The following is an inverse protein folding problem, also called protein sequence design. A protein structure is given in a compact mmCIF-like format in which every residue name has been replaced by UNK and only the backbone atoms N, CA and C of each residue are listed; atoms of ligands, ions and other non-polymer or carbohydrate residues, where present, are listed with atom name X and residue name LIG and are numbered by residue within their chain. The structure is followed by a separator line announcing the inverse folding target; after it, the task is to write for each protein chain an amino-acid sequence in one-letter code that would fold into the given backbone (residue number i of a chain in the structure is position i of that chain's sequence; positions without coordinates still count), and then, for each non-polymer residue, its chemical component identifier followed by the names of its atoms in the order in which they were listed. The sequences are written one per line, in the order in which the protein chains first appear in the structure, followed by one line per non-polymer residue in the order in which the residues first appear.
data_IF_136073104123
#
_entry.id   IF_136073104123
#
_cell.length_a   1.000
_cell.length_b   1.000
_cell.length_c   1.000
_cell.angle_alpha   90.00
_cell.angle_beta   90.00
_cell.angle_gamma   90.00
#
_symmetry.space_group_name_H-M   'P 1'
#
loop_
_entity.id
_entity.type
_entity.pdbx_description
1 polymer ?
#
# COMPACT_ATOMS: atom_id res chain seq x y z
N UNK A 1 -14.56 -1.75 -19.52
CA UNK A 1 -14.02 -0.02 -19.52
C UNK A 1 -15.03 0.72 -18.45
N UNK A 2 -15.85 0.26 -18.64
CA UNK A 2 -17.40 1.08 -17.56
C UNK A 2 -17.18 0.26 -16.27
N UNK A 3 -16.69 -0.98 -15.71
CA UNK A 3 -15.62 -1.38 -14.78
C UNK A 3 -14.51 -0.59 -13.90
N UNK A 4 -13.71 -0.17 -15.21
CA UNK A 4 -12.90 0.44 -14.67
C UNK A 4 -12.59 2.00 -14.10
N UNK A 5 -13.94 2.46 -14.94
CA UNK A 5 -14.49 4.22 -14.40
C UNK A 5 -14.84 3.98 -13.16
N UNK A 6 -15.89 3.08 -13.29
CA UNK A 6 -16.40 2.67 -11.86
C UNK A 6 -15.28 2.52 -10.50
N UNK A 7 -14.21 2.23 -11.01
CA UNK A 7 -13.19 1.66 -9.73
C UNK A 7 -12.75 2.55 -9.30
N UNK A 8 -12.16 3.57 -10.42
CA UNK A 8 -11.49 4.74 -10.43
C UNK A 8 -12.22 5.87 -9.20
N UNK A 9 -13.27 5.72 -10.17
CA UNK A 9 -14.09 7.14 -9.03
C UNK A 9 -14.47 6.39 -7.78
N UNK A 10 -14.14 5.23 -7.36
CA UNK A 10 -15.09 4.92 -5.68
C UNK A 10 -13.33 4.85 -5.12
N UNK A 11 -12.22 4.73 -5.74
CA UNK A 11 -11.04 4.82 -5.26
C UNK A 11 -10.80 6.59 -4.81
N UNK A 12 -11.18 7.02 -5.84
CA UNK A 12 -11.06 8.65 -5.88
C UNK A 12 -11.42 9.06 -4.41
N UNK A 13 -13.20 8.54 -5.00
CA UNK A 13 -13.75 9.01 -3.45
C UNK A 13 -13.34 8.63 -2.26
N UNK A 14 -13.71 7.47 -2.01
CA UNK A 14 -12.49 7.01 -0.70
C UNK A 14 -11.43 7.82 -0.33
N UNK A 15 -10.63 7.60 -1.30
CA UNK A 15 -8.96 8.80 -0.74
C UNK A 15 -9.67 10.36 -0.40
N UNK A 16 -9.97 10.51 -1.07
CA UNK A 16 -11.16 12.35 -0.54
C UNK A 16 -11.50 12.42 0.24
N UNK A 17 -12.03 11.23 0.73
CA UNK A 17 -12.95 11.92 2.41
C UNK A 17 -11.82 10.68 3.47
N UNK A 18 -10.59 9.71 3.45
CA UNK A 18 -9.83 9.05 3.60
C UNK A 18 -8.77 10.53 4.45
N UNK A 19 -8.05 10.80 3.40
CA UNK A 19 -6.77 11.93 3.40
C UNK A 19 -7.21 12.88 4.73
N UNK A 20 -8.21 13.42 4.23
CA UNK A 20 -8.34 14.86 5.60
C UNK A 20 -8.28 14.01 7.17
N UNK A 21 -9.20 13.59 7.12
CA UNK A 21 -8.99 12.21 8.45
C UNK A 21 -7.94 11.57 8.93
N UNK A 22 -7.16 11.26 7.91
CA UNK A 22 -5.58 10.74 8.39
C UNK A 22 -4.68 11.83 8.93
N UNK A 23 -4.82 13.20 7.79
CA UNK A 23 -4.36 14.77 8.05
C UNK A 23 -4.63 14.66 9.43
N UNK A 24 -5.74 14.86 9.62
CA UNK A 24 -5.94 15.39 11.12
C UNK A 24 -6.07 14.03 12.66
N UNK A 25 -5.71 13.05 12.28
CA UNK A 25 -5.42 12.24 12.95
C UNK A 25 -3.82 12.22 13.40
N UNK A 26 -3.05 12.49 12.34
CA UNK A 26 -1.53 13.24 12.22
C UNK A 26 -1.11 14.35 12.67
N UNK A 27 -2.02 14.91 12.89
CA UNK A 27 -1.59 16.18 13.27
C UNK A 27 -1.80 16.01 14.79
N UNK A 28 -3.09 15.38 15.17
CA UNK A 28 -3.36 15.36 16.99
C UNK A 28 -2.21 14.12 17.46
N UNK A 29 -1.37 13.71 16.73
CA UNK A 29 -0.83 12.40 17.29
C UNK A 29 0.90 12.50 16.72
N UNK A 30 1.08 14.24 16.18
CA UNK A 30 2.41 14.66 16.20
C UNK A 30 3.41 13.32 15.36
N UNK A 31 2.59 12.92 14.49
CA UNK A 31 3.44 11.99 13.23
C UNK A 31 3.57 12.52 12.38
N UNK A 32 4.96 13.82 12.57
CA UNK A 32 5.29 14.17 11.15
C UNK A 32 6.55 14.32 11.32
N UNK A 33 6.79 14.29 9.97
CA UNK A 33 8.47 14.21 9.69
C UNK A 33 8.94 15.47 9.84
N UNK A 34 9.95 15.09 10.54
CA UNK A 34 10.73 16.52 11.66
C UNK A 34 11.87 16.85 10.10
N UNK A 35 11.89 18.54 9.55
CA UNK A 35 12.91 18.31 8.82
C UNK A 35 13.98 18.50 9.40
N UNK A 36 14.82 17.73 8.49
CA UNK A 36 16.24 17.52 8.61
C UNK A 36 16.72 18.87 7.47
N UNK A 37 18.54 19.29 7.78
CA UNK A 37 18.66 20.11 7.44
C UNK A 37 19.39 19.25 5.69
N UNK A 38 19.23 18.04 5.90
CA UNK A 38 19.75 17.01 4.88
C UNK A 38 18.17 16.66 3.45
N UNK A 39 16.64 17.52 4.01
CA UNK A 39 15.81 17.18 3.66
C UNK A 39 15.17 18.14 2.68
N UNK A 40 14.98 18.37 1.52
CA UNK A 40 13.94 19.26 0.41
C UNK A 40 13.00 20.05 1.22
N UNK A 41 12.43 19.38 2.37
CA UNK A 41 11.21 19.57 2.87
C UNK A 41 11.31 20.84 3.76
N UNK A 42 10.93 22.43 3.48
CA UNK A 42 11.45 23.14 4.58
C UNK A 42 9.48 23.25 5.52
N UNK A 43 8.69 22.39 5.51
CA UNK A 43 8.01 22.32 6.13
C UNK A 43 7.88 20.88 6.65
N UNK A 44 6.81 20.78 7.52
CA UNK A 44 6.61 19.46 8.25
C UNK A 44 5.44 19.14 7.62
N UNK A 45 5.79 17.43 7.33
CA UNK A 45 4.75 16.89 6.69
C UNK A 45 4.25 15.68 7.38
N UNK A 46 2.93 15.31 7.12
CA UNK A 46 2.24 14.40 7.87
C UNK A 46 2.57 12.89 6.99
N UNK A 47 3.42 12.24 7.00
CA UNK A 47 4.15 11.28 7.27
C UNK A 47 3.05 9.50 6.69
N UNK A 48 1.81 9.94 6.92
CA UNK A 48 1.00 9.08 6.51
C UNK A 48 -0.38 8.95 5.67
N UNK A 49 0.50 10.29 5.16
CA UNK A 49 -0.44 10.05 3.59
C UNK A 49 -0.87 8.82 2.89
N UNK A 50 0.01 8.15 2.52
CA UNK A 50 0.15 6.50 1.88
C UNK A 50 -0.79 5.51 2.88
N UNK A 51 -1.23 5.87 3.82
CA UNK A 51 -2.44 5.10 4.48
C UNK A 51 -3.92 5.42 3.65
N UNK A 52 -4.32 6.31 3.61
CA UNK A 52 -5.35 6.88 2.51
C UNK A 52 -5.30 6.37 1.07
N UNK A 53 -4.30 6.83 0.47
CA UNK A 53 -3.82 5.76 -1.01
C UNK A 53 -4.47 4.50 -0.58
N UNK A 54 -3.73 3.79 0.21
CA UNK A 54 -3.83 2.25 0.44
C UNK A 54 -5.44 2.03 0.71
N UNK A 55 -5.59 2.58 1.59
CA UNK A 55 -7.34 2.04 1.84
C UNK A 55 -8.06 2.61 0.78
N UNK A 56 -7.89 3.67 -0.19
CA UNK A 56 -8.77 3.51 -1.39
C UNK A 56 -8.39 2.77 -2.38
N UNK A 57 -7.46 2.32 -2.88
CA UNK A 57 -7.20 1.06 -3.64
C UNK A 57 -7.63 0.10 -3.25
N UNK A 58 -7.30 -0.36 -1.71
CA UNK A 58 -7.71 -1.94 -1.50
C UNK A 58 -8.83 -1.81 -1.46
N UNK A 59 -9.65 -1.08 -0.90
CA UNK A 59 -11.54 -0.74 -0.81
C UNK A 59 -11.94 -0.19 -2.43
N UNK A 60 -11.39 -0.29 -3.03
CA UNK A 60 -12.00 -0.17 -4.56
C UNK A 60 -11.84 -1.63 -5.42
N UNK A 61 -11.23 -2.32 -4.89
CA UNK A 61 -10.13 -3.57 -5.54
C UNK A 61 -11.29 -4.54 -5.09
N UNK A 62 -11.53 -4.72 -3.49
CA UNK A 62 -12.41 -5.05 -2.98
C UNK A 62 -13.80 -5.38 -3.58
N UNK A 63 -14.86 -3.76 -3.86
CA UNK A 63 -15.76 -3.87 -4.51
C UNK A 63 -15.17 -4.10 -5.87
N UNK A 64 -14.83 -4.17 -6.75
CA UNK A 64 -14.80 -4.59 -7.87
C UNK A 64 -14.19 -5.62 -8.48
N UNK A 65 -13.41 -6.37 -7.64
CA UNK A 65 -12.80 -7.58 -8.17
C UNK A 65 -13.72 -8.89 -8.07
N UNK A 66 -13.58 -10.00 -9.28
CA UNK A 66 -14.97 -10.92 -9.19
C UNK A 66 -13.20 -11.73 -8.49
N UNK A 67 -13.85 -12.39 -7.39
CA UNK A 67 -13.06 -13.15 -6.22
C UNK A 67 -12.81 -14.73 -7.18
N UNK A 68 -14.12 -14.86 -7.22
CA UNK A 68 -14.76 -15.95 -7.50
C UNK A 68 -14.06 -16.59 -9.21
N UNK A 69 -13.71 -15.58 -10.20
CA UNK A 69 -13.24 -15.88 -11.27
C UNK A 69 -11.28 -15.73 -11.20
N UNK A 70 -11.32 -15.53 -10.12
CA UNK A 70 -9.18 -14.43 -9.52
C UNK A 70 -9.42 -14.72 -8.82
N UNK A 71 -9.27 -15.99 -7.61
CA UNK A 71 -9.24 -16.91 -6.55
C UNK A 71 -7.68 -16.39 -5.95
N UNK A 72 -6.41 -15.88 -6.53
CA UNK A 72 -5.61 -15.27 -6.51
C UNK A 72 -5.55 -14.50 -6.14
N UNK A 73 -6.04 -13.43 -5.99
CA UNK A 73 -6.29 -12.01 -5.57
C UNK A 73 -6.01 -12.03 -4.34
N UNK A 74 -6.79 -13.34 -3.19
CA UNK A 74 -6.72 -13.12 -1.91
C UNK A 74 -5.21 -12.88 -1.70
N UNK A 75 -4.06 -14.08 -1.93
CA UNK A 75 -2.47 -13.44 -1.70
C UNK A 75 -2.17 -12.93 -2.27
N UNK A 76 -2.95 -12.03 -3.20
CA UNK A 76 -2.05 -10.89 -3.75
C UNK A 76 -2.40 -9.47 -2.68
N UNK A 77 -3.51 -9.95 -2.38
CA UNK A 77 -3.98 -8.46 -1.48
C UNK A 77 -3.20 -9.33 0.70
N UNK A 78 -3.08 -10.38 0.56
CA UNK A 78 -2.58 -10.94 1.84
C UNK A 78 -0.94 -9.91 1.68
N UNK A 79 0.03 -10.44 0.75
CA UNK A 79 1.10 -9.86 0.15
C UNK A 79 1.36 -8.35 0.36
N UNK A 80 0.11 -7.79 -0.55
CA UNK A 80 0.11 -6.31 0.00
C UNK A 80 0.13 -5.85 1.39
N UNK A 81 -0.95 -6.34 2.29
CA UNK A 81 -1.04 -5.51 3.51
C UNK A 81 0.58 -5.83 4.76
N UNK A 82 0.82 -7.15 4.27
CA UNK A 82 2.69 -7.38 4.51
C UNK A 82 3.47 -5.99 4.45
N UNK A 83 3.24 -5.90 3.29
CA UNK A 83 4.31 -4.41 2.59
C UNK A 83 4.17 -3.47 2.97
N UNK A 84 2.23 -3.35 3.38
CA UNK A 84 1.71 -1.91 3.57
C UNK A 84 2.45 -1.88 4.98
N UNK A 85 2.28 -2.82 6.05
CA UNK A 85 2.33 -2.78 7.19
C UNK A 85 3.92 -2.44 7.72
N UNK A 86 4.61 -3.07 7.07
CA UNK A 86 6.39 -3.18 7.08
C UNK A 86 6.37 -1.27 6.98
N UNK A 87 5.92 -0.85 5.98
CA UNK A 87 6.32 0.31 4.98
C UNK A 87 5.77 1.51 6.63
N UNK A 88 4.30 1.34 6.85
CA UNK A 88 3.93 2.01 8.37
C UNK A 88 4.49 1.99 9.25
N UNK A 89 4.84 0.93 9.37
CA UNK A 89 6.08 0.96 10.58
C UNK A 89 7.33 1.17 10.33
N UNK A 90 7.70 1.27 9.19
CA UNK A 90 8.95 2.33 8.96
C UNK A 90 8.62 3.44 8.88
N UNK A 91 8.01 4.08 8.65
CA UNK A 91 7.74 5.48 9.08
C UNK A 91 7.36 6.08 10.18
N UNK A 92 6.42 5.35 11.18
CA UNK A 92 6.64 5.63 12.71
C UNK A 92 7.99 5.20 13.14
N UNK A 93 8.30 4.05 13.32
CA UNK A 93 9.65 4.06 13.99
C UNK A 93 10.98 3.25 12.63
N UNK A 94 11.66 3.63 12.44
CA UNK A 94 12.69 3.42 11.43
C UNK A 94 12.95 1.79 11.81
N UNK A 95 12.87 1.05 10.39
CA UNK A 95 13.17 -0.29 10.76
C UNK A 95 14.96 -0.52 9.99
N UNK A 96 15.50 -1.50 10.75
CA UNK A 96 16.46 -2.33 9.78
C UNK A 96 16.09 -2.07 8.18
N UNK A 97 17.54 -2.50 7.67
CA UNK A 97 17.30 -2.99 5.73
C UNK A 97 16.94 -4.65 6.22
N UNK A 98 17.51 -5.09 7.35
CA UNK A 98 17.26 -6.39 7.02
C UNK A 98 15.99 -6.35 7.54
N UNK A 99 15.06 -5.80 8.15
CA UNK A 99 13.50 -6.05 8.71
C UNK A 99 12.80 -6.46 7.23
N UNK A 100 13.23 -4.95 6.51
CA UNK A 100 11.95 -4.76 5.14
C UNK A 100 12.75 -5.86 4.45
N UNK A 101 13.89 -6.25 4.40
CA UNK A 101 14.34 -7.48 3.29
C UNK A 101 13.60 -8.81 3.37
N UNK A 102 13.35 -9.07 4.70
CA UNK A 102 12.57 -10.02 5.49
C UNK A 102 11.22 -10.03 4.97
N UNK A 103 10.55 -9.16 5.07
CA UNK A 103 8.86 -8.60 5.03
C UNK A 103 9.23 -8.89 3.32
N UNK A 104 9.87 -8.37 2.60
CA UNK A 104 9.28 -8.48 1.19
C UNK A 104 9.51 -9.98 0.43
N UNK A 105 10.72 -10.89 1.29
CA UNK A 105 10.81 -12.27 0.77
C UNK A 105 9.40 -12.69 1.31
N UNK A 106 8.74 -12.71 2.65
CA UNK A 106 7.78 -13.24 2.57
C UNK A 106 6.38 -13.13 1.65
N UNK A 107 6.32 -11.73 1.70
CA UNK A 107 5.26 -11.33 0.82
C UNK A 107 5.41 -11.74 -0.45
N UNK A 108 6.51 -12.17 -1.72
CA UNK A 108 7.19 -12.12 -2.54
C UNK A 108 6.81 -14.39 -2.43
N UNK A 109 6.63 -14.57 -1.26
CA UNK A 109 6.82 -15.87 -1.13
C UNK A 109 5.33 -16.26 -1.08
N UNK A 110 4.62 -15.55 -0.55
CA UNK A 110 3.12 -16.21 -0.32
C UNK A 110 2.37 -15.62 -2.17
N UNK A 111 2.70 -14.71 -2.85
CA UNK A 111 2.52 -14.51 -4.13
C UNK A 111 2.65 -15.65 -5.42
N UNK A 112 4.04 -15.93 -4.74
CA UNK A 112 4.94 -17.46 -5.89
C UNK A 112 4.18 -18.68 -5.46
N UNK A 113 3.92 -18.95 -4.00
CA UNK A 113 3.70 -20.04 -3.24
C UNK A 113 2.38 -20.70 -3.50
N UNK A 114 1.44 -20.01 -3.19
CA UNK A 114 -0.13 -19.41 -3.26
C UNK A 114 -0.79 -18.81 -4.28
N UNK A 115 -0.03 -17.93 -4.73
CA UNK A 115 -0.90 -17.36 -5.82
C UNK A 115 -0.67 -17.94 -7.06
N UNK A 116 0.55 -18.41 -7.35
CA UNK A 116 1.21 -19.09 -8.47
C UNK A 116 1.65 -18.42 -9.59
N UNK A 117 1.80 -17.10 -8.96
CA UNK A 117 2.38 -15.89 -9.78
C UNK A 117 3.35 -16.12 -10.46
N UNK A 118 4.45 -16.19 -11.31
CA UNK A 118 5.66 -16.50 -11.42
C UNK A 118 6.15 -16.00 -12.94
N UNK A 119 7.27 -15.68 -13.52
CA UNK A 119 7.95 -15.62 -14.51
C UNK A 119 7.76 -16.99 -14.56
N UNK A 120 7.32 -16.91 -16.08
CA UNK A 120 7.33 -18.46 -16.72
C UNK A 120 8.25 -18.57 -17.97
N UNK A 121 8.06 -17.61 -18.76
CA UNK A 121 8.98 -17.01 -19.84
C UNK A 121 9.90 -15.76 -19.78
N UNK A 122 11.17 -15.82 -20.23
CA UNK A 122 11.41 -14.15 -20.53
C UNK A 122 11.39 -14.11 -21.80
N UNK A 123 10.49 -13.70 -22.62
CA UNK A 123 10.44 -13.71 -24.21
C UNK A 123 11.72 -13.35 -25.04
N UNK A 124 12.58 -13.57 -25.44
CA UNK A 124 13.73 -13.28 -26.13
C UNK A 124 15.11 -13.40 -24.98
N UNK A 125 15.48 -14.00 -24.18
CA UNK A 125 16.65 -14.24 -23.30
C UNK A 125 16.25 -16.07 -23.11
#
# INVERSE_FOLDING_TARGET
MLQLFITAIISFIVAFLAIPVIIHIADKKKLYDIPDERKLHKHTIASLGGIGVFIAIVFSCLVSADFQSFPEFQYFFASMFIIFFIGLKDDIIALSAFKKFVAQIIAAGIIIHFGGIRIESLYGL
#
